data_IF_445026454067
#
_entry.id   IF_445026454067
#
_cell.length_a   1.000
_cell.length_b   1.000
_cell.length_c   1.000
_cell.angle_alpha   90.00
_cell.angle_beta   90.00
_cell.angle_gamma   90.00
#
_symmetry.space_group_name_H-M   'P 1'
#
loop_
_entity.id
_entity.type
_entity.pdbx_description
1 polymer ?
#
# COMPACT_ATOMS: atom_id res chain seq x y z
N UNK A 1 32.73 -6.60 -0.34
CA UNK A 1 33.04 -5.28 -1.24
C UNK A 1 32.13 -4.42 -0.81
N UNK A 2 32.59 -3.33 -0.15
CA UNK A 2 31.78 -2.04 0.67
C UNK A 2 31.15 -0.91 -0.42
N UNK A 3 30.47 -0.99 -0.23
CA UNK A 3 29.27 0.45 -0.59
C UNK A 3 29.96 1.75 -0.33
N UNK A 4 30.11 2.32 -1.54
CA UNK A 4 31.44 3.60 -1.41
C UNK A 4 29.33 4.47 -0.70
N UNK A 5 29.97 5.53 0.87
CA UNK A 5 28.63 6.20 1.00
C UNK A 5 29.27 7.90 0.57
N UNK A 6 28.49 8.56 0.31
CA UNK A 6 28.91 9.74 0.13
C UNK A 6 29.13 10.45 1.68
N UNK A 7 30.25 11.46 1.77
CA UNK A 7 30.48 11.98 3.15
C UNK A 7 29.72 12.57 3.90
N UNK A 8 28.43 13.21 3.35
CA UNK A 8 27.03 14.15 3.80
C UNK A 8 26.90 12.60 4.85
N UNK A 9 26.03 11.82 3.52
CA UNK A 9 25.40 10.21 4.18
C UNK A 9 26.22 9.80 5.58
N UNK A 10 27.70 10.03 5.59
CA UNK A 10 28.38 9.63 6.36
C UNK A 10 28.04 10.10 7.66
N UNK A 11 28.07 11.65 7.48
CA UNK A 11 28.20 12.71 8.71
C UNK A 11 26.79 12.00 9.18
N UNK A 12 25.33 12.19 8.82
CA UNK A 12 24.42 11.88 8.86
C UNK A 12 23.92 10.85 9.60
N UNK A 13 24.44 9.38 9.47
CA UNK A 13 24.31 8.68 9.99
C UNK A 13 25.24 8.40 11.16
N UNK A 14 25.89 8.76 11.24
CA UNK A 14 27.60 9.22 12.76
C UNK A 14 27.17 9.75 13.71
N UNK A 15 26.53 10.93 13.13
CA UNK A 15 25.59 12.18 14.30
C UNK A 15 23.96 11.92 14.71
N UNK A 16 23.71 10.68 13.72
CA UNK A 16 22.25 10.03 14.25
C UNK A 16 21.17 11.58 13.77
N UNK A 17 21.63 12.21 12.84
CA UNK A 17 20.52 13.19 12.48
C UNK A 17 18.89 12.75 11.67
N UNK A 18 17.83 13.48 11.96
CA UNK A 18 16.50 13.09 12.17
C UNK A 18 16.87 13.42 9.72
N UNK A 19 17.67 12.45 9.32
CA UNK A 19 16.74 11.96 8.41
C UNK A 19 15.63 12.57 7.95
N UNK A 20 15.62 13.33 7.50
CA UNK A 20 14.16 14.56 7.56
C UNK A 20 13.10 13.81 6.75
N UNK A 21 12.30 14.04 8.27
CA UNK A 21 10.69 12.96 8.48
C UNK A 21 10.37 12.59 7.10
N UNK A 22 10.69 11.43 6.24
CA UNK A 22 10.18 10.85 5.45
C UNK A 22 9.34 10.17 5.90
N UNK A 23 7.58 10.45 6.55
CA UNK A 23 6.96 9.28 6.19
C UNK A 23 7.02 8.59 5.40
N UNK A 24 7.48 7.54 5.11
CA UNK A 24 7.70 6.73 3.66
C UNK A 24 6.55 6.90 3.15
N UNK A 25 7.20 7.43 1.41
CA UNK A 25 6.24 8.01 0.27
C UNK A 25 5.84 6.69 -0.21
N UNK A 26 6.54 5.39 0.19
CA UNK A 26 5.71 4.10 -0.07
C UNK A 26 5.80 2.99 1.00
N UNK A 27 4.17 3.59 1.37
CA UNK A 27 3.35 2.15 2.50
C UNK A 27 3.56 1.18 1.70
N UNK A 28 4.55 0.23 2.03
CA UNK A 28 4.32 -1.02 1.70
C UNK A 28 2.76 -1.81 1.78
N UNK A 29 1.64 -1.85 0.62
CA UNK A 29 0.64 -2.43 1.10
C UNK A 29 0.84 -4.22 0.79
N UNK A 30 0.36 -5.04 1.81
CA UNK A 30 0.76 -6.10 1.78
C UNK A 30 -0.42 -6.82 1.23
N UNK A 31 0.28 -6.35 -0.67
CA UNK A 31 -1.17 -6.80 -1.50
C UNK A 31 -0.81 -8.42 -1.68
N UNK A 32 0.60 -9.29 -1.01
CA UNK A 32 0.61 -10.62 -1.54
C UNK A 32 0.75 -11.14 -0.09
N UNK A 33 -0.40 -11.79 0.64
CA UNK A 33 0.31 -12.82 1.78
C UNK A 33 0.77 -14.27 1.31
N UNK A 34 2.42 -14.83 1.14
CA UNK A 34 2.08 -16.06 0.96
C UNK A 34 1.39 -16.70 1.35
N UNK A 35 0.94 -17.44 -0.07
CA UNK A 35 0.00 -18.91 0.31
C UNK A 35 -1.46 -18.22 0.51
N UNK A 36 -1.80 -16.69 1.41
CA UNK A 36 -3.44 -16.90 1.52
C UNK A 36 -3.99 -16.26 0.64
N UNK A 37 -3.75 -15.66 -0.65
CA UNK A 37 -4.53 -14.79 -2.03
C UNK A 37 -4.29 -15.66 -3.30
N UNK A 38 -3.78 -17.01 -3.40
CA UNK A 38 -3.54 -17.84 -4.53
C UNK A 38 -4.89 -18.82 -4.70
N UNK A 39 -5.72 -17.89 -6.31
CA UNK A 39 -6.73 -18.64 -6.52
C UNK A 39 -6.62 -19.46 -7.82
N UNK A 40 -7.35 -20.24 -8.53
CA UNK A 40 -6.91 -21.40 -9.02
C UNK A 40 -8.25 -21.12 -9.77
N UNK A 41 -7.83 -20.70 -11.00
CA UNK A 41 -9.57 -20.65 -11.98
C UNK A 41 -9.51 -21.48 -13.26
N UNK A 42 -10.49 -22.60 -13.05
CA UNK A 42 -11.23 -23.39 -13.98
C UNK A 42 -12.15 -22.75 -14.55
N UNK A 43 -12.24 -23.60 -16.03
CA UNK A 43 -13.60 -22.75 -16.68
C UNK A 43 -14.93 -23.09 -16.00
N UNK A 44 -15.14 -23.86 -15.24
CA UNK A 44 -16.52 -23.52 -14.40
C UNK A 44 -16.57 -22.79 -12.83
N UNK A 45 -15.25 -22.53 -12.78
CA UNK A 45 -15.11 -21.69 -11.84
C UNK A 45 -14.87 -20.06 -11.66
N UNK A 46 -14.71 -19.75 -13.14
CA UNK A 46 -13.88 -18.35 -13.33
C UNK A 46 -14.68 -17.30 -12.77
N UNK A 47 -16.26 -17.68 -13.70
CA UNK A 47 -17.16 -16.15 -13.12
C UNK A 47 -17.74 -16.32 -11.49
N UNK A 48 -17.81 -17.66 -10.87
CA UNK A 48 -17.76 -17.59 -9.72
C UNK A 48 -16.95 -17.01 -8.87
N UNK A 49 -15.40 -17.32 -9.10
CA UNK A 49 -14.51 -16.56 -8.06
C UNK A 49 -14.22 -15.37 -8.84
N UNK A 50 -14.40 -14.61 -9.99
CA UNK A 50 -14.29 -13.04 -10.23
C UNK A 50 -15.44 -12.68 -9.35
N UNK A 51 -16.18 -13.16 -8.66
CA UNK A 51 -17.53 -12.37 -7.59
C UNK A 51 -17.37 -12.91 -5.99
N UNK A 52 -16.21 -13.69 -6.07
CA UNK A 52 -16.18 -14.21 -5.11
C UNK A 52 -15.01 -13.34 -3.94
N UNK A 53 -14.97 -12.31 -4.75
CA UNK A 53 -13.76 -11.51 -3.86
C UNK A 53 -13.88 -10.85 -2.59
N UNK A 54 -13.20 -11.55 -1.63
CA UNK A 54 -13.42 -10.67 -0.11
C UNK A 54 -13.24 -9.47 -0.32
N UNK A 55 -14.03 -8.24 0.51
CA UNK A 55 -13.52 -6.78 0.38
C UNK A 55 -12.05 -6.92 1.09
N UNK A 56 -11.37 -6.63 0.14
CA UNK A 56 -10.13 -5.86 0.89
C UNK A 56 -10.13 -5.10 0.48
N UNK A 57 -9.45 -4.11 1.92
CA UNK A 57 -9.25 -2.59 1.64
C UNK A 57 -9.08 -1.64 1.06
N UNK A 58 -8.19 -1.96 0.02
CA UNK A 58 -7.55 -1.67 -1.79
C UNK A 58 -9.10 -1.80 -2.55
N UNK A 59 -9.89 -2.78 -2.25
CA UNK A 59 -11.48 -2.74 -2.95
C UNK A 59 -12.07 -1.81 -2.36
N UNK A 60 -12.55 -1.83 -1.11
CA UNK A 60 -12.87 -0.72 -0.30
C UNK A 60 -12.99 0.69 -0.57
N UNK A 61 -11.51 0.74 -0.65
CA UNK A 61 -11.25 2.22 -1.32
C UNK A 61 -11.51 2.39 -2.68
N UNK A 62 -11.29 1.87 -3.77
CA UNK A 62 -11.89 1.97 -4.92
C UNK A 62 -13.17 2.13 -5.10
N UNK A 63 -14.25 1.27 -4.02
CA UNK A 63 -15.39 1.33 -4.08
C UNK A 63 -16.21 2.75 -3.21
N UNK A 64 -15.37 3.41 -2.70
CA UNK A 64 -15.35 4.67 -2.31
C UNK A 64 -14.88 5.75 -2.77
N UNK A 65 -14.04 5.50 -3.94
CA UNK A 65 -13.54 6.58 -5.08
C UNK A 65 -14.73 6.86 -6.10
N UNK A 66 -15.46 5.53 -6.02
CA UNK A 66 -16.62 5.53 -7.13
C UNK A 66 -17.66 6.35 -6.70
N UNK A 67 -18.19 6.57 -4.79
CA UNK A 67 -19.17 7.16 -4.47
C UNK A 67 -18.84 8.45 -3.96
N UNK A 68 -18.05 8.37 -3.69
CA UNK A 68 -17.64 10.11 -3.72
C UNK A 68 -16.43 11.14 -3.84
N UNK A 69 -17.00 12.03 -4.66
CA UNK A 69 -15.88 12.80 -5.60
C UNK A 69 -14.53 13.17 -4.38
N UNK A 70 -14.71 13.40 -3.93
CA UNK A 70 -13.55 13.93 -2.55
C UNK A 70 -13.01 12.29 -2.50
N UNK A 71 -13.45 11.38 -2.15
CA UNK A 71 -12.77 10.17 -2.14
C UNK A 71 -11.15 9.96 -3.55
N UNK A 72 -11.45 10.54 -4.37
CA UNK A 72 -10.68 10.76 -5.53
C UNK A 72 -9.60 11.47 -6.08
N UNK A 73 -9.53 13.06 -4.70
CA UNK A 73 -8.52 14.15 -4.64
C UNK A 73 -7.71 13.67 -3.73
N UNK A 74 -7.78 12.77 -2.59
CA UNK A 74 -7.23 12.60 -1.53
C UNK A 74 -6.56 11.10 -1.68
N UNK A 75 -5.40 11.38 -1.30
CA UNK A 75 -4.41 10.52 -1.21
C UNK A 75 -5.13 9.53 -0.30
N UNK A 76 -4.38 8.29 -0.75
CA UNK A 76 -5.23 6.61 -0.08
C UNK A 76 -4.66 6.88 1.12
N UNK A 77 -3.54 7.56 1.84
CA UNK A 77 -3.13 7.06 3.13
C UNK A 77 -3.86 8.28 3.93
N UNK A 78 -4.37 9.66 2.85
CA UNK A 78 -5.59 10.62 3.88
C UNK A 78 -6.92 9.94 3.86
N UNK A 79 -7.06 9.25 3.20
CA UNK A 79 -9.02 8.63 3.28
C UNK A 79 -8.61 7.19 4.33
N UNK A 80 -7.72 6.63 4.55
CA UNK A 80 -7.56 5.90 5.56
C UNK A 80 -7.29 6.31 6.94
N UNK A 81 -6.98 7.82 7.17
CA UNK A 81 -7.05 8.61 8.21
C UNK A 81 -8.25 9.10 8.68
N UNK A 82 -9.32 9.89 7.75
CA UNK A 82 -10.73 10.02 7.75
C UNK A 82 -11.58 9.19 7.62
N UNK A 83 -12.05 7.88 7.50
CA UNK A 83 -12.67 7.23 7.35
C UNK A 83 -12.57 5.78 7.87
N UNK A 84 -11.93 5.36 8.79
CA UNK A 84 -11.28 4.22 9.66
C UNK A 84 -11.96 4.95 10.91
N UNK A 85 -12.83 4.03 11.80
CA UNK A 85 -12.91 4.35 13.78
C UNK A 85 -11.66 3.78 13.99
#
# INVERSE_FOLDING_TARGET
>A
MGRYISSNEAVWRTLNFPNHERHPTVIHLSVHLESAQRVYFTIENSAQRAHAHEETTHISFFRLCNQDEFARIVLHIEVLKQYTI
#
